data_IF_567176832617
#
_entry.id   IF_567176832617
#
_cell.length_a   1.000
_cell.length_b   1.000
_cell.length_c   1.000
_cell.angle_alpha   90.00
_cell.angle_beta   90.00
_cell.angle_gamma   90.00
#
_symmetry.space_group_name_H-M   'P 1'
#
loop_
_entity.id
_entity.type
_entity.pdbx_description
1 polymer ?
#
# COMPACT_ATOMS: atom_id res chain seq x y z
N UNK A 1 -9.37 -14.61 -0.05
CA UNK A 1 -8.58 -13.26 -0.72
C UNK A 1 -6.86 -13.56 -0.96
N UNK A 2 -6.66 -13.48 -1.86
CA UNK A 2 -5.07 -12.97 -1.96
C UNK A 2 -5.03 -11.82 -3.15
N UNK A 3 -3.68 -10.89 -2.02
CA UNK A 3 -3.64 -9.80 -2.44
C UNK A 3 -2.02 -9.95 -2.42
N UNK A 4 -1.50 -9.06 -3.64
CA UNK A 4 0.14 -8.79 -4.00
C UNK A 4 0.22 -7.84 -4.06
N UNK A 5 1.39 -6.99 -3.16
CA UNK A 5 2.23 -5.75 -3.59
C UNK A 5 3.62 -5.93 -4.54
N UNK A 6 3.32 -5.30 -5.48
CA UNK A 6 4.92 -5.36 -6.08
C UNK A 6 5.51 -4.26 -5.92
N UNK A 7 6.52 -4.21 -5.48
CA UNK A 7 7.39 -2.60 -4.96
C UNK A 7 8.62 -2.32 -6.47
N UNK A 8 8.10 -1.31 -7.49
CA UNK A 8 8.61 -1.15 -9.04
C UNK A 8 9.97 0.20 -8.38
N UNK A 9 9.84 1.09 -7.60
CA UNK A 9 10.44 2.35 -7.69
C UNK A 9 11.48 2.54 -6.68
N UNK A 10 11.64 2.01 -6.21
CA UNK A 10 12.87 2.18 -5.22
C UNK A 10 13.75 3.11 -5.08
N UNK A 11 13.46 4.69 -3.90
CA UNK A 11 13.86 5.90 -3.89
C UNK A 11 14.42 6.05 -2.36
N UNK A 12 15.10 6.94 -2.32
CA UNK A 12 16.01 7.23 -0.87
C UNK A 12 15.06 7.92 0.20
N UNK A 13 13.69 7.69 0.10
CA UNK A 13 12.90 8.44 0.59
C UNK A 13 11.18 7.85 1.25
N UNK A 14 11.59 6.70 -0.18
CA UNK A 14 9.79 6.30 -0.31
C UNK A 14 10.53 5.19 -1.15
N UNK A 15 9.00 4.33 -1.10
CA UNK A 15 9.05 3.24 -2.39
C UNK A 15 7.72 3.58 -3.00
N UNK A 16 7.46 3.32 -4.17
CA UNK A 16 6.36 3.29 -5.09
C UNK A 16 6.02 1.92 -5.27
N UNK A 17 5.09 1.10 -5.14
CA UNK A 17 4.28 -0.44 -5.92
C UNK A 17 3.26 -0.48 -6.67
N UNK A 18 2.80 -1.59 -7.38
CA UNK A 18 1.74 -1.72 -7.50
C UNK A 18 0.55 -3.16 -6.87
N UNK A 19 -0.42 -2.49 -5.97
CA UNK A 19 -1.40 -3.55 -5.66
C UNK A 19 -2.16 -4.00 -6.23
N UNK A 20 -1.88 -5.71 -6.37
CA UNK A 20 -2.74 -6.46 -7.34
C UNK A 20 -3.69 -7.49 -6.36
N UNK A 21 -5.15 -7.68 -6.73
CA UNK A 21 -5.92 -8.56 -6.35
C UNK A 21 -6.25 -9.47 -6.89
N UNK A 22 -6.34 -10.58 -6.36
CA UNK A 22 -6.99 -11.87 -7.01
C UNK A 22 -8.01 -11.97 -7.99
N UNK A 23 -8.03 -12.17 -8.81
CA UNK A 23 -9.33 -11.90 -10.12
C UNK A 23 -10.40 -13.01 -9.03
N UNK A 24 -11.69 -12.73 -9.56
CA UNK A 24 -12.92 -13.59 -8.88
C UNK A 24 -13.00 -14.81 -9.79
N UNK A 25 -12.36 -14.60 -10.89
CA UNK A 25 -13.52 -15.60 -11.54
C UNK A 25 -12.16 -16.71 -12.03
N UNK A 26 -10.95 -16.11 -12.05
CA UNK A 26 -9.83 -16.90 -12.12
C UNK A 26 -8.80 -16.82 -10.90
N UNK A 27 -8.64 -17.75 -10.00
CA UNK A 27 -7.46 -18.16 -8.54
C UNK A 27 -6.33 -17.71 -9.18
N UNK A 28 -6.31 -17.63 -10.39
CA UNK A 28 -4.42 -17.32 -10.40
C UNK A 28 -3.95 -16.63 -11.49
N UNK A 29 -5.03 -15.66 -11.57
CA UNK A 29 -4.59 -14.22 -12.03
C UNK A 29 -4.83 -13.61 -10.77
N UNK A 30 -3.69 -12.59 -10.67
CA UNK A 30 -3.40 -11.14 -10.11
C UNK A 30 -3.99 -9.83 -11.22
N UNK A 31 -4.97 -9.36 -10.59
CA UNK A 31 -5.20 -8.14 -11.65
C UNK A 31 -5.25 -6.67 -10.53
N UNK A 32 -3.98 -6.05 -11.16
CA UNK A 32 -3.69 -4.59 -10.91
C UNK A 32 -5.54 -3.87 -10.52
N UNK A 33 -4.77 -3.46 -9.08
CA UNK A 33 -5.97 -2.48 -8.29
C UNK A 33 -5.62 -1.41 -8.17
N UNK A 34 -4.24 -0.76 -7.75
CA UNK A 34 -4.11 0.22 -7.71
C UNK A 34 -2.48 0.43 -7.27
N UNK A 35 -2.07 1.81 -7.21
CA UNK A 35 -0.36 2.24 -6.51
C UNK A 35 -0.15 2.44 -5.20
N UNK A 36 0.87 1.91 -4.36
CA UNK A 36 0.93 2.19 -3.17
C UNK A 36 1.79 3.01 -2.96
N UNK A 37 2.31 3.47 -1.72
CA UNK A 37 3.38 4.68 -0.89
C UNK A 37 4.08 3.73 0.18
N UNK A 38 4.77 3.62 0.22
CA UNK A 38 5.42 3.18 1.36
C UNK A 38 7.19 3.81 1.87
N UNK A 39 7.55 4.10 2.97
CA UNK A 39 8.71 4.32 3.46
C UNK A 39 9.67 4.12 2.29
N UNK A 40 11.11 4.63 2.36
CA UNK A 40 12.23 3.77 1.42
C UNK A 40 12.33 2.04 2.24
N UNK A 41 12.37 1.40 1.13
CA UNK A 41 12.72 -0.27 1.14
C UNK A 41 14.23 -0.04 1.78
N UNK A 42 14.49 -0.82 2.25
CA UNK A 42 15.88 -1.31 3.41
C UNK A 42 15.78 -2.92 3.01
N UNK A 43 17.16 -3.15 2.89
CA UNK A 43 17.28 -4.72 2.85
C UNK A 43 17.65 -4.63 4.18
N UNK A 44 16.94 -5.32 5.17
CA UNK A 44 17.39 -5.25 6.81
C UNK A 44 18.69 -6.52 6.93
N UNK A 45 18.85 -7.10 6.04
CA UNK A 45 20.16 -8.05 6.88
C UNK A 45 21.36 -7.45 6.43
N UNK A 46 21.65 -6.38 5.89
CA UNK A 46 22.20 -5.65 5.33
C UNK A 46 22.43 -3.88 6.02
N UNK A 47 21.34 -3.30 6.12
CA UNK A 47 20.88 -2.12 6.80
C UNK A 47 20.18 -2.29 8.08
N UNK A 48 20.22 -1.79 8.87
CA UNK A 48 19.76 -1.21 10.50
C UNK A 48 18.09 -0.39 9.84
N UNK A 49 17.14 -0.85 10.15
CA UNK A 49 16.17 -0.42 10.21
C UNK A 49 15.81 1.20 10.77
N UNK A 50 15.18 2.25 10.61
CA UNK A 50 15.01 3.19 10.83
C UNK A 50 13.33 3.55 10.83
N UNK A 51 13.73 4.05 12.02
CA UNK A 51 12.20 4.30 12.73
C UNK A 51 11.20 5.21 11.88
N UNK A 52 9.99 4.63 11.67
CA UNK A 52 9.25 5.82 10.66
C UNK A 52 9.85 5.88 9.13
N UNK A 53 10.99 5.25 8.65
CA UNK A 53 11.43 5.52 7.35
C UNK A 53 11.35 4.57 6.50
N UNK A 54 11.35 3.15 7.72
CA UNK A 54 11.40 2.00 6.33
C UNK A 54 10.31 1.14 6.52
N UNK A 55 10.50 0.69 5.13
CA UNK A 55 9.24 0.04 4.48
C UNK A 55 9.51 -1.22 5.30
N UNK A 56 8.42 -1.94 4.99
CA UNK A 56 7.93 -3.54 6.00
C UNK A 56 8.88 -4.35 5.14
N UNK A 57 9.38 -5.73 5.98
CA UNK A 57 10.70 -6.29 5.03
C UNK A 57 9.40 -7.01 3.81
N UNK A 58 9.77 -7.80 3.16
CA UNK A 58 8.91 -8.56 1.72
C UNK A 58 8.61 -9.78 2.63
N UNK A 59 7.17 -10.71 2.43
CA UNK A 59 6.74 -11.75 3.01
C UNK A 59 5.66 -11.28 2.58
N UNK A 60 4.92 -12.57 3.43
CA UNK A 60 3.58 -12.87 3.28
C UNK A 60 2.89 -12.53 4.59
N UNK A 61 2.34 -11.35 5.15
CA UNK A 61 1.37 -10.94 6.25
C UNK A 61 -0.14 -11.36 5.92
N UNK A 62 -0.79 -11.96 6.81
CA UNK A 62 -2.63 -12.17 7.23
C UNK A 62 -2.52 -11.05 7.62
N UNK A 63 -3.88 -10.00 6.66
CA UNK A 63 -4.88 -9.24 7.13
C UNK A 63 -5.76 -9.44 7.46
N UNK A 64 -5.94 -8.91 9.35
CA UNK A 64 -7.09 -8.72 10.11
C UNK A 64 -7.55 -7.70 10.07
N UNK A 65 -9.08 -7.17 9.93
CA UNK A 65 -9.97 -6.42 10.25
C UNK A 65 -9.62 -5.88 12.10
N UNK A 66 -9.51 -4.47 12.45
CA UNK A 66 -9.24 -5.07 13.69
C UNK A 66 -9.62 -3.25 14.30
N UNK A 67 -10.23 -2.64 15.24
CA UNK A 67 -10.90 -1.43 15.53
C UNK A 67 -9.83 -0.38 15.45
N UNK A 68 -9.38 0.83 15.00
CA UNK A 68 -8.35 1.65 14.85
C UNK A 68 -9.12 2.75 16.19
N UNK A 69 -8.31 2.54 16.85
CA UNK A 69 -8.70 4.56 18.26
C UNK A 69 -8.48 5.98 17.38
N UNK A 70 -7.46 5.76 16.37
CA UNK A 70 -6.77 6.69 15.67
C UNK A 70 -7.94 7.24 14.94
N UNK A 71 -8.21 6.21 13.46
CA UNK A 71 -9.39 6.00 12.71
C UNK A 71 -10.84 6.06 13.51
N UNK A 72 -10.98 5.51 14.49
CA UNK A 72 -12.14 5.30 15.12
C UNK A 72 -13.38 4.35 14.24
N UNK A 73 -12.27 2.99 13.66
CA UNK A 73 -13.23 2.32 12.57
C UNK A 73 -11.95 1.31 12.61
N UNK A 74 -12.93 0.43 11.94
CA UNK A 74 -12.47 -1.32 11.92
C UNK A 74 -11.55 -0.61 10.32
N UNK A 75 -9.70 -1.62 10.78
CA UNK A 75 -9.09 -0.92 9.65
C UNK A 75 -8.17 -2.25 9.16
N UNK A 76 -7.73 -2.82 8.26
CA UNK A 76 -7.00 -3.56 7.86
C UNK A 76 -5.88 -3.63 8.34
N UNK A 77 -5.52 -4.55 8.92
CA UNK A 77 -3.92 -4.89 9.90
C UNK A 77 -3.16 -6.03 9.51
N UNK A 78 -1.73 -5.88 8.71
CA UNK A 78 -0.66 -6.99 8.65
C UNK A 78 -0.50 -7.26 10.24
N UNK A 79 -0.50 -8.87 10.32
CA UNK A 79 -0.15 -9.29 11.39
C UNK A 79 1.63 -10.01 11.51
N UNK A 80 1.64 -9.98 12.64
CA UNK A 80 3.29 -10.55 12.46
C UNK A 80 4.39 -10.04 11.97
N UNK A 81 4.05 -8.75 11.27
CA UNK A 81 5.26 -7.93 10.75
C UNK A 81 6.69 -7.59 11.58
N UNK A 82 7.59 -8.55 10.51
CA UNK A 82 9.02 -8.92 12.25
C UNK A 82 9.10 -6.89 11.55
N UNK A 83 10.15 -6.62 13.37
CA UNK A 83 10.12 -5.53 13.51
C UNK A 83 9.66 -4.21 13.64
N UNK A 84 8.07 -4.60 13.45
CA UNK A 84 7.29 -3.50 13.52
C UNK A 84 5.98 -4.09 14.05
N UNK A 85 4.91 -3.01 14.20
CA UNK A 85 3.87 -2.87 14.95
C UNK A 85 2.69 -2.06 14.45
N UNK A 86 1.53 -2.80 14.47
CA UNK A 86 0.03 -1.71 13.97
C UNK A 86 0.32 -1.26 12.46
N UNK A 87 1.11 -1.92 11.64
CA UNK A 87 1.21 -1.87 10.31
C UNK A 87 -0.21 -2.39 9.66
N UNK A 88 -0.35 -1.12 8.26
CA UNK A 88 -1.82 -1.38 8.25
C UNK A 88 -1.83 -1.04 6.81
N UNK A 89 -3.04 -1.15 6.11
CA UNK A 89 -3.28 -0.43 4.78
C UNK A 89 -3.96 0.50 4.84
N UNK A 90 -3.62 1.78 4.57
CA UNK A 90 -4.37 3.11 4.72
C UNK A 90 -4.50 4.11 3.81
N UNK A 91 -5.47 5.07 3.84
CA UNK A 91 -5.51 6.54 3.25
C UNK A 91 -3.68 7.45 3.44
N UNK A 92 -3.19 7.89 2.63
CA UNK A 92 -2.40 9.05 3.35
C UNK A 92 -1.73 9.63 1.18
N UNK A 93 -1.04 10.34 1.10
CA UNK A 93 -1.11 10.94 0.03
C UNK A 93 0.97 11.15 -0.08
N UNK A 94 1.53 10.93 1.02
CA UNK A 94 3.09 11.10 1.12
C UNK A 94 3.82 10.75 1.91
N UNK A 95 4.68 10.29 1.50
CA UNK A 95 6.02 9.62 2.32
C UNK A 95 5.93 9.74 4.16
N UNK A 96 5.58 10.82 4.19
CA UNK A 96 5.34 11.16 5.71
C UNK A 96 4.16 10.48 6.70
N UNK A 97 2.92 10.82 5.88
CA UNK A 97 1.66 10.30 6.38
C UNK A 97 1.73 8.70 6.96
N UNK A 98 3.13 8.07 6.66
CA UNK A 98 3.30 6.64 6.72
C UNK A 98 4.45 6.30 7.49
N UNK A 99 4.17 5.39 8.48
CA UNK A 99 5.66 4.97 9.33
C UNK A 99 6.18 3.78 8.99
N UNK A 100 5.74 2.99 8.20
CA UNK A 100 5.78 1.51 7.43
C UNK A 100 4.78 0.76 7.45
N UNK A 101 3.57 1.73 7.44
CA UNK A 101 1.90 1.49 7.03
C UNK A 101 1.84 1.56 5.31
N UNK A 102 1.18 0.23 4.58
CA UNK A 102 0.98 0.50 3.31
C UNK A 102 -0.21 1.64 2.83
N UNK A 103 0.53 2.96 2.22
CA UNK A 103 -0.52 3.84 1.33
C UNK A 103 -1.15 3.61 0.27
N UNK A 104 -2.20 3.61 -0.07
CA UNK A 104 -3.06 3.47 -1.48
C UNK A 104 -3.59 4.24 -1.98
N UNK A 105 -3.50 4.52 -3.24
CA UNK A 105 -4.05 5.85 -3.84
C UNK A 105 -3.34 5.64 -5.36
N UNK A 106 -3.33 6.39 -6.27
CA UNK A 106 -3.29 6.19 -8.08
C UNK A 106 -1.63 7.56 -7.54
N UNK A 107 -0.14 6.81 -7.95
CA UNK A 107 0.75 7.73 -8.14
C UNK A 107 0.93 8.68 -9.23
N UNK A 108 1.12 10.08 -8.52
CA UNK A 108 1.19 10.83 -9.55
C UNK A 108 2.68 10.66 -10.28
N UNK A 109 2.58 10.55 -11.64
CA UNK A 109 3.41 10.42 -12.63
C UNK A 109 3.85 11.60 -13.88
N UNK A 110 5.23 11.47 -13.91
CA UNK A 110 6.00 12.54 -15.30
C UNK A 110 4.61 12.57 -16.00
N UNK A 111 4.38 13.61 -16.50
CA UNK A 111 3.50 14.27 -17.46
C UNK A 111 4.75 13.44 -19.06
N UNK A 112 3.80 13.02 -20.16
CA UNK A 112 4.48 13.21 -21.33
C UNK A 112 4.53 14.27 -21.78
N UNK A 113 6.04 14.58 -22.65
CA UNK A 113 6.27 16.35 -23.45
C UNK A 113 4.83 16.53 -24.03
N UNK A 114 4.00 16.08 -24.94
CA UNK A 114 2.99 15.55 -25.53
C UNK A 114 1.59 16.36 -24.71
N UNK A 115 1.70 15.64 -23.20
CA UNK A 115 0.70 16.54 -22.19
C UNK A 115 0.37 17.83 -22.07
N UNK A 116 -0.66 18.48 -22.02
CA UNK A 116 -0.97 19.88 -22.04
C UNK A 116 -0.78 20.52 -20.68
N UNK A 117 -0.10 21.29 -19.87
CA UNK A 117 -0.05 21.81 -19.11
C UNK A 117 -0.97 23.26 -18.74
N UNK A 118 -1.81 23.12 -18.52
CA UNK A 118 -3.05 24.46 -18.20
C UNK A 118 -2.82 25.29 -17.12
N UNK A 119 -2.31 24.53 -15.90
CA UNK A 119 -2.00 25.06 -14.75
C UNK A 119 -0.73 25.75 -14.76
N UNK A 120 0.33 25.66 -15.42
CA UNK A 120 1.55 25.58 -15.66
C UNK A 120 2.15 25.10 -14.16
N UNK A 121 1.37 24.47 -13.39
CA UNK A 121 2.16 23.66 -12.23
C UNK A 121 2.96 22.55 -12.23
N UNK A 122 3.88 22.41 -11.34
CA UNK A 122 4.96 21.42 -11.08
C UNK A 122 4.67 20.04 -10.59
N UNK A 123 4.79 19.39 -11.88
CA UNK A 123 4.60 17.62 -11.33
C UNK A 123 5.18 17.64 -9.84
N UNK A 124 4.56 17.05 -8.66
CA UNK A 124 5.01 16.85 -7.72
C UNK A 124 4.83 14.97 -7.73
N UNK A 125 6.26 14.40 -8.23
CA UNK A 125 6.67 13.14 -8.03
C UNK A 125 6.59 12.29 -6.29
N UNK A 126 6.23 10.99 -6.52
CA UNK A 126 6.33 10.67 -5.04
C UNK A 126 5.51 10.33 -4.19
N UNK A 127 4.30 11.21 -4.97
CA UNK A 127 3.09 11.08 -4.04
C UNK A 127 1.77 10.34 -4.49
N UNK A 128 0.88 10.22 -3.35
CA UNK A 128 -0.46 9.34 -4.22
C UNK A 128 -1.58 10.32 -4.45
N UNK A 129 -2.99 9.99 -5.46
CA UNK A 129 -3.76 11.22 -5.33
C UNK A 129 -4.93 9.79 -5.15
N UNK A 130 -5.97 10.20 -5.03
CA UNK A 130 -7.52 9.42 -4.76
C UNK A 130 -7.41 8.39 -3.34
N UNK A 131 -6.71 8.59 -2.45
CA UNK A 131 -6.28 7.39 -1.82
C UNK A 131 -7.53 7.11 -0.96
N UNK A 132 -8.39 8.36 -0.56
CA UNK A 132 -9.87 7.83 0.20
C UNK A 132 -10.68 6.83 -0.84
N UNK A 133 -11.20 7.36 -2.18
CA UNK A 133 -11.59 6.39 -2.77
C UNK A 133 -11.21 4.56 -2.96
N UNK A 134 -9.78 5.27 -3.36
CA UNK A 134 -9.02 3.41 -3.63
C UNK A 134 -9.31 2.51 -2.09
N UNK A 135 -8.89 3.34 -1.05
CA UNK A 135 -8.82 2.26 0.27
C UNK A 135 -9.86 1.88 0.27
N UNK A 136 -11.57 3.03 -0.04
CA UNK A 136 -12.86 2.87 0.41
C UNK A 136 -12.78 1.20 -0.37
N UNK A 137 -12.87 1.01 -1.64
CA UNK A 137 -12.64 0.22 -2.42
C UNK A 137 -12.43 -1.06 -2.25
N UNK A 138 -10.92 -1.19 -1.95
CA UNK A 138 -9.63 -1.75 -1.20
C UNK A 138 -10.27 -2.59 -0.19
N UNK A 139 -10.86 -2.06 0.88
CA UNK A 139 -11.54 -2.26 2.01
C UNK A 139 -12.99 -3.13 1.90
N UNK A 140 -13.28 -2.65 1.16
CA UNK A 140 -14.95 -3.20 0.87
C UNK A 140 -14.64 -4.87 0.37
N UNK A 141 -13.57 -5.08 -0.53
CA UNK A 141 -13.21 -6.37 -1.14
C UNK A 141 -13.22 -7.38 -0.09
N UNK A 142 -11.65 -6.54 0.66
CA UNK A 142 -11.41 -7.20 2.17
C UNK A 142 -12.52 -7.70 3.20
N UNK A 143 -13.29 -6.54 3.47
CA UNK A 143 -14.72 -6.80 4.23
C UNK A 143 -15.65 -8.19 3.95
N UNK A 144 -16.11 -8.02 2.67
CA UNK A 144 -16.34 -8.64 1.61
C UNK A 144 -15.69 -10.13 2.01
N UNK A 145 -14.95 -10.54 1.57
CA UNK A 145 -13.84 -11.76 1.98
C UNK A 145 -14.18 -12.33 3.36
N UNK A 146 -13.61 -11.10 4.42
CA UNK A 146 -13.83 -11.83 5.62
C UNK A 146 -15.32 -12.25 6.10
N UNK A 147 -16.17 -11.44 5.46
CA UNK A 147 -17.77 -12.05 5.96
C UNK A 147 -17.55 -13.14 5.89
N UNK A 148 -17.66 -13.21 4.42
CA UNK A 148 -17.27 -15.13 4.00
C UNK A 148 -16.58 -15.93 3.90
N UNK A 149 -15.63 -15.67 5.36
CA UNK A 149 -15.27 -16.50 5.96
C UNK A 149 -13.72 -16.66 5.46
N UNK A 150 -13.83 -16.36 3.96
CA UNK A 150 -11.76 -15.99 3.94
C UNK A 150 -11.11 -15.70 4.40
N UNK A 151 -9.60 -16.30 4.14
CA UNK A 151 -8.48 -16.00 5.23
C UNK A 151 -8.26 -14.55 3.81
N UNK A 152 -7.65 -13.72 4.14
CA UNK A 152 -6.99 -12.44 3.36
C UNK A 152 -5.25 -12.32 3.81
N UNK A 153 -4.74 -12.64 3.04
CA UNK A 153 -3.61 -12.17 2.95
C UNK A 153 -2.86 -11.09 1.94
N UNK A 154 -1.39 -10.40 2.02
CA UNK A 154 -0.88 -9.73 1.50
C UNK A 154 0.51 -10.27 1.42
N UNK A 155 0.87 -10.78 -0.22
CA UNK A 155 2.43 -10.76 -0.81
C UNK A 155 3.36 -9.69 -0.97
N UNK A 156 4.11 -9.28 -0.20
CA UNK A 156 4.95 -7.98 -0.29
C UNK A 156 6.30 -8.64 -0.98
N UNK A 157 6.45 -8.35 -2.00
CA UNK A 157 7.20 -8.56 -2.67
C UNK A 157 8.14 -7.11 -3.54
#
# INVERSE_FOLDING_TARGET
MKIRLKRMYYKDTYTIGALQVQSEDNPNVMVYFCDTLEPRWRDLTKEKKVAGKTAIPSGTYKIELRYSKKFEKMMPYLCDVPFFEGIMIHIGNVPSDTRGCILVGKAVRPRKPEEENPTGEATVIGRLTDSRITFNRLYELIREAVRKGEEVEVKVA
#
